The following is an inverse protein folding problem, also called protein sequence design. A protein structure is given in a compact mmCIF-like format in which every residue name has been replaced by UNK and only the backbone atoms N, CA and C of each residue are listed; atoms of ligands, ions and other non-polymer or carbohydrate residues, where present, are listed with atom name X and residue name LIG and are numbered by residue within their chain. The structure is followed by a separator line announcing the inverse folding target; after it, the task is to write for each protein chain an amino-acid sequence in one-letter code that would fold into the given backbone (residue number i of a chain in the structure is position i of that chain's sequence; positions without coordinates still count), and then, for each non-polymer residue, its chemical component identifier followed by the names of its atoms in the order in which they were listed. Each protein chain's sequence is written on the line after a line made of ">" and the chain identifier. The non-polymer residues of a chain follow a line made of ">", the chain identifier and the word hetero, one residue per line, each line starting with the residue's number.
data_IF_097123535669
#
_entry.id   IF_097123535669
#
_cell.length_a   1.000
_cell.length_b   1.000
_cell.length_c   1.000
_cell.angle_alpha   90.00
_cell.angle_beta   90.00
_cell.angle_gamma   90.00
#
_symmetry.space_group_name_H-M   'P 1'
#
loop_
_entity.id
_entity.type
_entity.pdbx_description
1 polymer ?
#
# COMPACT_ATOMS: atom_id res chain seq x y z
N UNK A 1 18.86 40.83 -34.19
CA UNK A 1 17.92 40.22 -32.35
C UNK A 1 17.14 38.94 -32.47
N UNK A 2 17.57 38.07 -32.05
CA UNK A 2 16.70 36.60 -32.37
C UNK A 2 15.96 36.63 -31.33
N UNK A 3 14.76 36.65 -31.06
CA UNK A 3 13.67 36.34 -29.59
C UNK A 3 14.15 34.92 -29.52
N UNK A 4 14.47 34.84 -28.40
CA UNK A 4 14.19 33.42 -27.28
C UNK A 4 13.26 33.58 -26.71
N UNK A 5 12.14 32.65 -27.02
CA UNK A 5 11.12 31.97 -27.08
C UNK A 5 10.82 31.65 -24.99
N UNK A 6 10.44 32.10 -24.04
CA UNK A 6 10.77 32.24 -22.86
C UNK A 6 9.73 30.56 -22.31
N UNK A 7 9.19 29.80 -23.02
CA UNK A 7 8.87 28.80 -22.30
C UNK A 7 9.26 27.11 -23.13
N UNK A 8 9.71 26.82 -22.73
CA UNK A 8 9.96 25.54 -22.63
C UNK A 8 9.10 24.93 -21.66
N UNK A 9 7.68 24.92 -22.16
CA UNK A 9 6.86 23.75 -21.71
C UNK A 9 7.01 22.58 -20.85
N UNK A 10 7.74 22.36 -19.96
CA UNK A 10 8.19 21.21 -19.01
C UNK A 10 7.08 20.54 -19.11
N UNK A 11 7.12 19.56 -20.28
CA UNK A 11 6.28 18.58 -20.25
C UNK A 11 6.07 17.95 -19.09
N UNK A 12 4.75 18.06 -19.03
CA UNK A 12 4.38 17.02 -17.82
C UNK A 12 4.62 15.61 -17.52
N UNK A 13 5.72 15.44 -16.45
CA UNK A 13 6.37 14.55 -16.21
C UNK A 13 5.46 13.36 -16.27
N UNK A 14 4.97 12.11 -17.43
CA UNK A 14 4.12 11.10 -17.13
C UNK A 14 3.73 10.98 -15.47
N UNK A 15 2.24 11.16 -14.82
CA UNK A 15 2.25 10.77 -13.70
C UNK A 15 1.05 9.43 -14.46
N UNK A 16 1.20 9.49 -15.00
CA UNK A 16 0.87 8.03 -15.61
C UNK A 16 1.44 6.57 -15.08
N UNK A 17 2.61 6.42 -15.55
CA UNK A 17 3.26 5.06 -15.30
C UNK A 17 3.59 4.86 -13.63
N UNK A 18 3.51 5.84 -12.96
CA UNK A 18 3.60 5.85 -11.77
C UNK A 18 2.47 5.37 -10.89
N UNK A 19 1.12 6.19 -11.10
CA UNK A 19 -0.20 5.66 -10.78
C UNK A 19 -0.44 4.32 -11.01
N UNK A 20 0.09 3.70 -12.39
CA UNK A 20 -0.36 2.35 -12.52
C UNK A 20 0.31 1.56 -12.01
N UNK A 21 1.79 1.57 -11.35
CA UNK A 21 2.50 0.99 -10.44
C UNK A 21 2.04 1.20 -9.21
N UNK A 22 1.62 2.31 -8.82
CA UNK A 22 0.69 1.94 -7.30
C UNK A 22 -0.37 1.43 -7.45
N UNK A 23 -1.67 1.45 -8.78
CA UNK A 23 -2.65 0.46 -8.25
C UNK A 23 -2.28 -0.87 -8.53
N UNK A 24 -1.06 -1.68 -9.12
CA UNK A 24 -0.83 -2.72 -9.61
C UNK A 24 -0.13 -3.10 -7.76
N UNK A 25 0.86 -2.51 -7.34
CA UNK A 25 1.19 -2.65 -5.88
C UNK A 25 0.15 -2.80 -5.18
N UNK A 26 -1.04 -1.66 -5.20
CA UNK A 26 -2.04 -1.87 -4.32
C UNK A 26 -3.12 -3.15 -4.42
N UNK A 27 -3.55 -3.77 -5.23
CA UNK A 27 -4.09 -4.03 -5.86
C UNK A 27 -2.93 -5.81 -5.26
N UNK A 28 -2.01 -5.99 -5.17
CA UNK A 28 -1.07 -6.87 -5.01
C UNK A 28 -0.86 -7.16 -3.48
N UNK A 29 -1.02 -6.18 -3.23
CA UNK A 29 -0.95 -6.00 -1.41
C UNK A 29 -2.30 -6.15 -0.85
N UNK A 30 -3.37 -6.31 -1.03
CA UNK A 30 -4.90 -6.53 -0.83
C UNK A 30 -5.25 -7.92 -0.89
N UNK A 31 -4.42 -8.10 -2.31
CA UNK A 31 -4.62 -9.95 -2.49
C UNK A 31 -4.19 -10.94 -1.97
N UNK A 32 -2.93 -9.87 -1.24
CA UNK A 32 -1.71 -10.93 -0.57
C UNK A 32 -2.33 -10.46 0.94
N UNK A 33 -2.96 -9.46 1.27
CA UNK A 33 -3.81 -9.48 2.33
C UNK A 33 -4.65 -10.18 2.94
N UNK A 34 -5.40 -10.41 2.29
CA UNK A 34 -6.87 -10.63 2.16
C UNK A 34 -6.55 -12.76 1.92
N UNK A 35 -6.08 -13.15 1.05
CA UNK A 35 -5.47 -14.39 1.18
C UNK A 35 -4.59 -15.33 1.28
N UNK A 36 -3.33 -14.34 0.59
CA UNK A 36 -2.28 -15.00 1.42
C UNK A 36 -1.86 -14.85 3.02
N UNK A 37 -2.02 -14.52 3.35
CA UNK A 37 -2.37 -13.99 4.84
C UNK A 37 -2.98 -14.99 5.97
N UNK A 38 -4.43 -15.29 5.85
CA UNK A 38 -5.12 -16.15 6.12
C UNK A 38 -4.73 -17.67 5.54
N UNK A 39 -4.40 -18.10 4.44
CA UNK A 39 -3.92 -19.17 4.04
C UNK A 39 -2.66 -19.76 4.59
N UNK A 40 -1.50 -18.50 4.06
CA UNK A 40 -0.10 -19.13 4.65
C UNK A 40 -0.37 -19.04 6.38
N UNK A 41 -0.89 -18.58 6.86
CA UNK A 41 -1.23 -18.93 8.22
C UNK A 41 -1.91 -20.17 8.92
N UNK A 42 -2.71 -20.32 8.24
CA UNK A 42 -3.55 -21.56 8.31
C UNK A 42 -2.50 -22.85 8.52
N UNK A 43 -1.83 -22.88 7.20
CA UNK A 43 -0.80 -23.80 6.95
C UNK A 43 0.33 -23.81 7.78
N UNK A 44 0.68 -22.35 8.16
CA UNK A 44 2.58 -22.31 8.98
C UNK A 44 2.04 -22.91 10.52
N UNK A 45 0.31 -22.13 11.04
CA UNK A 45 0.18 -22.62 12.63
C UNK A 45 -0.37 -24.13 12.60
N UNK A 46 0.21 -24.46 13.86
CA UNK A 46 -0.09 -26.25 14.35
C UNK A 46 -1.55 -25.59 14.91
N UNK A 47 -2.16 -25.08 15.22
CA UNK A 47 -3.41 -24.83 15.53
C UNK A 47 -4.24 -24.99 14.25
N UNK A 48 -4.20 -24.62 12.92
CA UNK A 48 -4.63 -25.00 11.87
C UNK A 48 -5.93 -24.03 12.10
N UNK A 49 -6.05 -22.86 12.60
CA UNK A 49 -7.42 -21.62 12.33
C UNK A 49 -7.63 -21.65 11.51
N UNK A 50 -9.38 -21.77 11.90
CA UNK A 50 -10.68 -21.91 10.44
C UNK A 50 -10.36 -21.05 9.67
N UNK A 51 -9.60 -20.75 8.39
CA UNK A 51 -9.84 -20.09 7.49
C UNK A 51 -10.72 -19.20 6.88
N UNK A 52 -11.69 -19.88 7.43
CA UNK A 52 -13.20 -18.53 6.92
C UNK A 52 -13.00 -17.62 7.77
N UNK A 53 -12.87 -17.50 8.96
CA UNK A 53 -13.07 -17.05 10.07
C UNK A 53 -11.57 -16.22 10.14
N UNK A 54 -10.31 -16.63 9.73
CA UNK A 54 -9.20 -15.50 9.22
C UNK A 54 -9.33 -14.42 7.66
N UNK A 55 -9.71 -14.84 6.94
CA UNK A 55 -10.47 -14.11 5.95
C UNK A 55 -11.36 -13.28 6.14
N UNK A 56 -12.36 -13.60 6.77
CA UNK A 56 -13.24 -13.03 8.20
C UNK A 56 -12.50 -11.40 8.13
N UNK A 57 -11.70 -11.57 8.83
CA UNK A 57 -11.14 -10.76 9.91
C UNK A 57 -10.03 -10.10 8.67
N UNK A 58 -9.80 -10.72 8.31
CA UNK A 58 -8.31 -10.05 7.26
C UNK A 58 -9.42 -8.32 6.44
N UNK A 59 -10.37 -9.06 5.79
CA UNK A 59 -11.49 -8.40 4.87
C UNK A 59 -12.59 -7.23 6.17
N UNK A 60 -12.66 -7.29 7.17
CA UNK A 60 -13.19 -6.42 8.02
C UNK A 60 -11.63 -5.20 8.29
N UNK A 61 -10.89 -5.95 8.45
CA UNK A 61 -9.72 -5.19 8.85
C UNK A 61 -9.09 -4.12 7.25
N UNK A 62 -9.66 -4.49 5.78
CA UNK A 62 -9.35 -4.07 4.93
C UNK A 62 -10.58 -3.17 4.40
N UNK A 63 -11.59 -2.99 5.21
CA UNK A 63 -12.52 -1.92 5.12
C UNK A 63 -11.92 -0.59 4.97
N UNK A 64 -11.58 0.04 5.75
CA UNK A 64 -10.85 1.31 5.33
C UNK A 64 -10.32 1.44 3.95
N UNK A 65 -9.17 0.87 4.08
CA UNK A 65 -8.56 0.41 2.46
C UNK A 65 -9.09 0.25 1.46
N UNK A 66 -10.62 -0.90 1.08
CA UNK A 66 -11.26 -0.51 0.14
C UNK A 66 -11.81 0.14 0.01
N UNK A 67 -12.40 1.40 0.77
CA UNK A 67 -13.13 2.18 0.74
C UNK A 67 -12.31 3.24 -0.38
N UNK A 68 -11.07 3.18 0.05
CA UNK A 68 -9.99 4.28 -0.17
C UNK A 68 -9.53 3.98 -1.66
N UNK A 69 -9.78 2.54 -2.63
CA UNK A 69 -9.46 2.22 -3.36
C UNK A 69 -9.97 3.03 -4.79
N UNK A 70 -11.18 3.37 -4.36
CA UNK A 70 -11.51 4.44 -5.97
C UNK A 70 -10.83 5.32 -5.60
N UNK A 71 -10.49 5.98 -4.86
CA UNK A 71 -9.02 7.48 -4.84
C UNK A 71 -7.92 6.85 -5.08
N UNK A 72 -7.26 5.94 -5.42
CA UNK A 72 -5.86 5.65 -5.92
C UNK A 72 -6.77 5.41 -7.20
N UNK A 73 -7.53 4.69 -7.66
CA UNK A 73 -7.90 4.04 -9.07
C UNK A 73 -7.71 5.57 -10.00
N UNK A 74 -8.68 6.43 -9.27
CA UNK A 74 -9.16 8.08 -9.93
C UNK A 74 -7.91 8.81 -9.89
N UNK A 75 -6.77 9.15 -8.96
CA UNK A 75 -5.76 9.73 -8.88
C UNK A 75 -5.74 11.04 -9.12
N UNK A 76 -6.73 11.75 -8.68
CA UNK A 76 -7.29 13.60 -8.70
C UNK A 76 -7.04 13.79 -7.86
N UNK A 77 -6.68 13.46 -6.74
CA UNK A 77 -6.70 14.31 -4.88
C UNK A 77 -5.95 14.07 -4.53
N UNK A 78 -4.88 15.25 -4.24
CA UNK A 78 -3.94 15.49 -3.38
C UNK A 78 -4.34 15.06 -1.98
N UNK A 79 -5.03 15.34 -1.33
CA UNK A 79 -5.75 14.93 -0.08
C UNK A 79 -6.03 14.02 -0.19
N UNK A 80 -6.38 13.02 -0.91
CA UNK A 80 -7.25 11.72 -1.06
C UNK A 80 -5.73 10.64 -0.52
N UNK A 81 -5.13 11.24 -1.53
CA UNK A 81 -3.00 10.29 -1.51
C UNK A 81 -2.72 10.74 -0.27
N UNK A 82 -2.49 11.83 0.34
CA UNK A 82 -2.42 11.78 1.97
C UNK A 82 -2.85 10.88 2.92
N UNK A 83 -4.19 11.45 3.05
CA UNK A 83 -5.22 10.31 3.95
C UNK A 83 -4.83 8.92 3.35
N UNK A 84 -4.53 8.50 2.51
CA UNK A 84 -4.28 7.39 2.02
C UNK A 84 -2.98 6.85 2.68
N UNK A 85 -1.52 7.57 2.48
CA UNK A 85 -0.62 7.72 2.62
C UNK A 85 -0.09 7.26 4.68
N UNK A 86 -0.99 8.08 5.08
CA UNK A 86 -1.37 8.04 6.64
C UNK A 86 -2.17 7.13 7.08
N UNK A 87 -3.13 6.44 6.29
CA UNK A 87 -4.20 4.75 6.54
C UNK A 87 -2.34 3.71 6.17
N UNK A 88 -2.08 3.99 5.03
CA UNK A 88 -1.06 2.79 4.90
C UNK A 88 -0.23 2.78 5.96
N UNK A 89 0.40 3.80 6.71
CA UNK A 89 1.55 3.53 7.89
C UNK A 89 0.95 3.41 8.72
N UNK A 90 -0.28 3.25 8.98
CA UNK A 90 -0.73 2.75 10.33
C UNK A 90 -1.03 0.74 10.10
N UNK A 91 -1.27 0.67 9.03
CA UNK A 91 -1.25 -0.69 8.57
C UNK A 91 0.54 -1.25 8.07
N UNK A 92 1.12 -0.73 8.25
CA UNK A 92 2.40 -0.51 7.70
C UNK A 92 3.08 -1.30 9.53
N UNK A 93 2.87 -0.57 10.26
CA UNK A 93 2.87 -0.22 12.13
C UNK A 93 2.50 -1.47 12.76
N UNK A 94 1.10 -1.89 12.18
CA UNK A 94 0.51 -3.31 12.66
C UNK A 94 1.28 -4.42 11.74
N UNK A 95 1.98 -4.03 10.28
CA UNK A 95 2.61 -5.16 10.10
C UNK A 95 3.41 -5.74 10.43
N UNK A 96 4.36 -4.73 11.45
CA UNK A 96 5.46 -4.63 11.15
C UNK A 96 5.88 -5.03 12.87
N UNK A 97 4.62 -4.86 13.38
CA UNK A 97 4.42 -5.05 14.82
C UNK A 97 4.38 -6.72 15.27
N UNK A 98 3.43 -7.36 14.23
CA UNK A 98 2.73 -8.68 14.01
C UNK A 98 3.84 -9.31 13.78
N UNK A 99 4.90 -8.36 12.42
CA UNK A 99 6.28 -9.84 11.87
C UNK A 99 7.15 -9.56 13.53
N UNK A 100 7.61 -8.79 14.11
CA UNK A 100 8.01 -8.45 15.43
C UNK A 100 7.55 -9.59 16.36
N UNK A 101 6.35 -9.65 16.13
CA UNK A 101 6.26 -10.59 18.03
C UNK A 101 6.26 -12.20 17.13
N UNK A 102 5.84 -12.64 15.99
CA UNK A 102 6.51 -13.62 15.56
C UNK A 102 7.49 -14.30 15.22
N UNK A 103 8.56 -13.13 15.24
CA UNK A 103 10.54 -12.95 15.25
C UNK A 103 10.34 -13.33 16.63
N UNK A 104 10.08 -12.80 17.81
CA UNK A 104 10.33 -13.19 19.12
C UNK A 104 9.63 -14.76 19.76
N UNK A 105 8.23 -14.68 18.78
CA UNK A 105 7.96 -16.65 18.92
C UNK A 105 8.86 -17.62 18.35
N UNK A 106 9.72 -17.42 17.73
CA UNK A 106 10.85 -18.01 16.64
C UNK A 106 9.46 -18.76 15.98
N UNK A 107 8.49 -18.45 15.39
CA UNK A 107 7.85 -18.69 13.94
C UNK A 107 8.02 -17.99 12.95
N UNK A 108 9.55 -17.88 12.57
CA UNK A 108 10.03 -18.06 11.19
C UNK A 108 8.93 -17.69 10.03
N UNK A 109 8.16 -18.76 9.68
CA UNK A 109 7.52 -18.65 8.67
C UNK A 109 6.51 -17.58 9.04
N UNK A 110 5.74 -17.55 9.96
CA UNK A 110 4.97 -16.66 10.38
C UNK A 110 5.40 -15.19 9.99
N UNK A 111 6.69 -14.79 10.69
CA UNK A 111 7.49 -13.86 10.41
C UNK A 111 8.01 -13.23 9.10
N UNK A 112 8.14 -14.13 8.38
CA UNK A 112 8.22 -14.12 6.84
C UNK A 112 6.94 -13.45 6.38
N UNK A 113 5.57 -14.07 6.20
CA UNK A 113 4.51 -13.67 5.66
C UNK A 113 4.75 -11.92 6.15
N UNK A 114 4.09 -11.56 7.20
CA UNK A 114 3.98 -10.30 7.94
C UNK A 114 5.16 -9.50 7.53
N UNK A 115 6.01 -9.87 7.22
CA UNK A 115 7.74 -9.11 6.68
C UNK A 115 7.84 -8.69 5.01
N UNK A 116 6.76 -9.91 4.53
CA UNK A 116 6.37 -9.89 2.79
C UNK A 116 5.29 -8.44 3.08
N UNK A 117 4.49 -8.31 3.87
CA UNK A 117 3.15 -7.50 3.91
C UNK A 117 3.94 -5.79 4.28
N UNK A 118 4.36 -6.00 5.17
CA UNK A 118 5.78 -5.17 5.62
C UNK A 118 6.08 -4.58 4.16
N UNK A 119 6.95 -4.92 3.51
CA UNK A 119 7.43 -4.22 2.48
C UNK A 119 6.26 -4.18 1.41
N UNK A 120 5.05 -4.76 1.09
CA UNK A 120 4.52 -4.20 -0.06
C UNK A 120 3.84 -2.90 0.58
N UNK A 121 3.80 -2.32 1.78
CA UNK A 121 3.15 -1.84 2.56
C UNK A 121 4.16 -0.31 1.91
N UNK A 122 5.22 -0.62 2.21
CA UNK A 122 6.16 0.29 1.92
C UNK A 122 6.76 0.43 0.68
N UNK A 123 6.41 -0.53 -0.26
CA UNK A 123 6.33 0.15 -1.75
C UNK A 123 5.48 0.57 -2.21
N UNK A 124 3.62 0.64 -1.24
CA UNK A 124 2.75 1.48 -1.58
C UNK A 124 2.99 2.54 -1.49
N UNK A 125 3.51 2.73 -0.33
CA UNK A 125 4.25 4.46 0.98
C UNK A 125 5.02 5.12 -0.35
N UNK A 126 6.02 4.58 -0.64
CA UNK A 126 6.72 4.98 -1.50
C UNK A 126 6.58 5.45 -3.31
N UNK A 127 5.44 4.58 -3.30
CA UNK A 127 4.76 5.40 -4.50
C UNK A 127 3.54 6.60 -4.69
N UNK A 128 3.05 6.62 -3.69
CA UNK A 128 2.19 7.66 -3.16
C UNK A 128 2.85 8.74 -2.81
N UNK A 129 4.11 8.72 -1.93
CA UNK A 129 5.03 9.73 -2.07
C UNK A 129 6.09 10.26 -3.01
N UNK A 130 5.95 9.69 -3.97
CA UNK A 130 6.44 9.80 -5.18
C UNK A 130 5.44 10.53 -5.92
N UNK A 131 3.82 10.30 -6.21
CA UNK A 131 3.03 11.02 -6.99
C UNK A 131 2.64 12.17 -6.18
N UNK A 132 2.51 12.26 -4.89
CA UNK A 132 2.39 13.42 -3.88
C UNK A 132 3.34 14.73 -4.49
N UNK A 133 4.52 14.58 -4.24
CA UNK A 133 5.58 14.96 -4.47
C UNK A 133 5.54 15.35 -6.65
N UNK A 134 5.15 14.85 -7.42
CA UNK A 134 4.72 15.50 -8.76
C UNK A 134 3.17 16.05 -9.10
N UNK A 135 2.55 15.82 -8.08
CA UNK A 135 0.79 16.83 -8.01
C UNK A 135 2.04 18.43 -7.73
N UNK A 136 1.41 19.08 -8.24
CA UNK A 136 1.37 20.40 -8.26
C UNK A 136 1.45 21.01 -7.03
N UNK A 137 2.01 21.48 -6.26
CA UNK A 137 1.69 22.04 -4.86
C UNK A 137 0.47 22.90 -4.82
N UNK A 138 -0.28 22.54 -4.07
CA UNK A 138 -1.69 23.72 -4.05
C UNK A 138 -0.97 24.87 -3.19
N UNK A 139 -0.68 25.97 -4.06
CA UNK A 139 -0.48 26.91 -3.86
C UNK A 139 -2.26 27.59 -3.52
N UNK A 140 -2.23 27.72 -2.14
CA UNK A 140 -3.76 28.57 -1.62
C UNK A 140 -3.06 30.17 -2.04
#
# INVERSE_FOLDING_TARGET
>A
MRKKDPHSLSAPKPIYPIHRRLTIVWWVWLGFRLLAVPLLTHWLASAKPAMVGGIAWQALWLIPALLSTPYIVKGKSPYALLLLSMLTFVYLGGSGMVALKYGYQTHWGLMAVWLVDFVLLGLVNYWLFILLKRLPKMNG
#
